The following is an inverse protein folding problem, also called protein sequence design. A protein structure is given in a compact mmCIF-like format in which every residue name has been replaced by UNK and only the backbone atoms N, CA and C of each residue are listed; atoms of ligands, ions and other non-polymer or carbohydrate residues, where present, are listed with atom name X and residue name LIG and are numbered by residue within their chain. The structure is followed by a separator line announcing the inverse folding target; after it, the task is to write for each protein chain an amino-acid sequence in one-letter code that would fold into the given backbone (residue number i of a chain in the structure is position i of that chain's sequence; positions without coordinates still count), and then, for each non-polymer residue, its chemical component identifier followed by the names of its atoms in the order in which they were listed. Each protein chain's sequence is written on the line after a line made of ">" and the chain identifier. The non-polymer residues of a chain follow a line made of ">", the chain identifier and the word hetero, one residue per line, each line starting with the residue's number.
data_IF_946129179194
#
_entry.id   IF_946129179194
#
_cell.length_a   1.000
_cell.length_b   1.000
_cell.length_c   1.000
_cell.angle_alpha   90.00
_cell.angle_beta   90.00
_cell.angle_gamma   90.00
#
_symmetry.space_group_name_H-M   'P 1'
#
loop_
_entity.id
_entity.type
_entity.pdbx_description
1 polymer ?
#
# COMPACT_ATOMS: atom_id res chain seq x y z
N UNK A 1 9.56 3.62 -10.73
CA UNK A 1 8.94 2.23 -11.49
C UNK A 1 9.69 1.38 -10.33
N UNK A 2 8.50 0.63 -10.20
CA UNK A 2 8.81 -0.67 -9.57
C UNK A 2 9.94 -1.60 -9.62
N UNK A 3 11.18 -1.71 -8.70
CA UNK A 3 11.98 -2.65 -9.32
C UNK A 3 11.75 -4.48 -9.63
N UNK A 4 12.19 -4.73 -10.75
CA UNK A 4 11.90 -5.81 -11.29
C UNK A 4 12.55 -7.13 -10.44
N UNK A 5 13.47 -7.10 -9.72
CA UNK A 5 14.32 -7.34 -9.00
C UNK A 5 13.65 -7.84 -6.97
N UNK A 6 13.86 -8.92 -7.22
CA UNK A 6 13.25 -9.54 -5.63
C UNK A 6 14.45 -9.54 -4.80
N UNK A 7 13.56 -9.39 -3.39
CA UNK A 7 15.57 -9.08 -2.32
C UNK A 7 16.03 -10.41 -2.21
N UNK A 8 15.42 -11.61 -2.32
CA UNK A 8 16.15 -13.08 -2.68
C UNK A 8 17.20 -13.01 -3.85
N UNK A 9 17.17 -11.84 -4.37
CA UNK A 9 18.58 -11.73 -5.65
C UNK A 9 19.25 -11.06 -5.30
N UNK A 10 19.63 -10.09 -4.35
CA UNK A 10 20.47 -9.34 -3.72
C UNK A 10 21.59 -9.86 -2.68
N UNK A 11 22.28 -9.20 -2.48
CA UNK A 11 23.84 -10.10 -1.43
C UNK A 11 23.23 -8.75 -0.10
N UNK A 12 22.91 -8.90 0.66
CA UNK A 12 22.53 -8.20 1.77
C UNK A 12 23.47 -8.02 2.85
N UNK A 13 24.66 -9.03 3.20
CA UNK A 13 25.13 -9.57 4.24
C UNK A 13 26.41 -8.15 4.72
N UNK A 14 26.40 -7.91 5.51
CA UNK A 14 27.00 -6.49 6.18
C UNK A 14 26.79 -5.50 5.52
N UNK A 15 25.49 -5.48 4.58
CA UNK A 15 25.08 -3.60 4.04
C UNK A 15 23.80 -3.34 4.66
N UNK A 16 23.68 -2.11 4.66
CA UNK A 16 22.60 -0.97 5.70
C UNK A 16 21.07 -1.40 4.05
N UNK A 17 20.42 -1.97 4.46
CA UNK A 17 18.60 -2.19 3.91
C UNK A 17 18.39 -1.21 4.24
N UNK A 18 17.65 0.02 3.09
CA UNK A 18 16.82 0.75 3.76
C UNK A 18 15.78 0.80 3.29
N UNK A 19 14.67 0.02 3.78
CA UNK A 19 13.42 -0.63 3.50
C UNK A 19 12.07 0.05 3.99
N UNK A 20 11.47 0.64 2.63
CA UNK A 20 10.20 1.10 2.95
C UNK A 20 8.90 0.10 2.99
N UNK A 21 8.02 0.11 4.27
CA UNK A 21 7.49 -0.89 4.94
C UNK A 21 6.01 -0.13 4.72
N UNK A 22 4.78 -0.68 5.30
CA UNK A 22 3.55 -0.06 5.47
C UNK A 22 3.06 -0.13 6.46
N UNK A 23 3.59 0.87 8.05
CA UNK A 23 3.40 0.89 8.80
C UNK A 23 2.13 1.87 9.72
N UNK A 24 1.34 1.89 8.70
CA UNK A 24 -0.03 3.05 9.25
C UNK A 24 -0.75 1.92 9.48
N UNK A 25 -1.04 1.90 10.72
CA UNK A 25 -1.64 0.80 11.82
C UNK A 25 -2.70 1.77 12.04
N UNK A 26 -3.44 0.98 12.95
CA UNK A 26 -4.87 2.30 13.53
C UNK A 26 -4.28 1.94 15.27
N UNK A 27 -4.11 2.81 15.48
CA UNK A 27 -4.40 3.24 17.16
C UNK A 27 -5.45 3.48 17.79
N UNK A 28 -5.48 2.80 19.00
CA UNK A 28 -6.44 3.70 19.61
C UNK A 28 -6.34 4.99 20.86
N UNK A 29 -7.24 5.29 21.72
CA UNK A 29 -6.93 6.50 22.53
C UNK A 29 -5.43 6.59 23.36
N UNK A 30 -5.17 5.37 23.69
CA UNK A 30 -3.82 5.12 24.60
C UNK A 30 -2.68 4.35 23.32
N UNK A 31 -2.90 4.95 22.30
CA UNK A 31 -1.82 5.10 21.16
C UNK A 31 -1.36 3.68 21.28
N UNK A 32 -1.93 2.46 21.49
CA UNK A 32 -1.91 0.53 21.45
C UNK A 32 -2.40 0.59 19.96
N UNK A 33 -1.73 0.11 19.50
CA UNK A 33 -2.19 -0.88 18.16
C UNK A 33 -3.24 -1.69 18.24
N UNK A 34 -4.31 -1.60 17.70
CA UNK A 34 -5.38 -1.95 17.60
C UNK A 34 -5.66 -3.62 16.69
N UNK A 35 -4.66 -3.12 15.32
CA UNK A 35 -4.41 -4.34 14.59
C UNK A 35 -3.00 -3.84 13.67
N UNK A 36 -2.00 -5.52 14.18
CA UNK A 36 -0.78 -5.37 14.09
C UNK A 36 -0.82 -6.02 12.24
N UNK A 37 -2.04 -5.91 11.64
CA UNK A 37 -1.56 -7.29 10.66
C UNK A 37 -0.92 -6.28 9.61
N UNK A 38 -0.45 -4.90 8.95
CA UNK A 38 0.64 -4.35 8.41
C UNK A 38 1.73 -5.13 8.66
N UNK A 39 2.20 -4.79 10.12
CA UNK A 39 3.60 -4.76 10.71
C UNK A 39 3.88 -6.78 10.26
N UNK A 40 2.80 -7.25 11.01
CA UNK A 40 2.95 -8.83 10.13
C UNK A 40 3.52 -9.17 8.81
N UNK A 41 2.79 -8.97 8.25
CA UNK A 41 3.14 -8.64 7.03
C UNK A 41 4.32 -8.73 6.39
N UNK A 42 5.08 -7.46 6.69
CA UNK A 42 6.24 -6.98 6.17
C UNK A 42 7.30 -7.88 7.22
N UNK A 43 6.93 -8.74 7.81
CA UNK A 43 8.13 -9.46 8.80
C UNK A 43 8.96 -10.02 8.29
N UNK A 44 8.04 -10.99 6.82
CA UNK A 44 8.84 -12.05 6.31
C UNK A 44 9.78 -11.11 5.73
N UNK A 45 9.80 -9.71 5.02
CA UNK A 45 11.22 -9.51 4.04
C UNK A 45 11.84 -8.91 5.46
N UNK A 46 11.78 -8.49 6.64
CA UNK A 46 12.57 -7.86 7.10
C UNK A 46 13.55 -9.16 8.12
N UNK A 47 12.78 -10.42 8.45
CA UNK A 47 13.67 -11.56 9.10
C UNK A 47 14.56 -11.74 7.89
N UNK A 48 14.27 -11.64 6.67
CA UNK A 48 15.24 -12.47 5.41
C UNK A 48 16.15 -11.34 5.70
N UNK A 49 16.06 -10.09 5.87
CA UNK A 49 17.23 -9.31 5.77
C UNK A 49 18.09 -9.40 6.75
N UNK A 50 17.52 -9.70 8.31
CA UNK A 50 18.83 -10.07 9.38
C UNK A 50 19.17 -11.55 9.05
N UNK A 51 18.04 -12.44 9.06
CA UNK A 51 19.07 -13.88 8.28
C UNK A 51 20.08 -13.62 7.61
N UNK A 52 20.08 -13.03 6.30
CA UNK A 52 21.09 -12.80 5.45
C UNK A 52 22.15 -12.25 6.05
N UNK A 53 22.33 -11.62 7.34
CA UNK A 53 23.41 -10.34 8.28
C UNK A 53 23.28 -9.17 7.71
N UNK A 54 22.00 -8.61 6.57
CA UNK A 54 22.04 -6.99 6.38
C UNK A 54 21.51 -6.15 7.65
N UNK A 55 21.71 -4.87 7.53
CA UNK A 55 21.24 -4.48 8.78
C UNK A 55 20.20 -3.61 8.38
N UNK A 56 18.98 -3.99 8.66
CA UNK A 56 17.24 -3.23 8.61
C UNK A 56 16.83 -2.10 8.85
N UNK A 57 17.36 -0.68 7.58
CA UNK A 57 16.64 0.71 8.13
C UNK A 57 15.68 0.67 7.57
N UNK A 58 14.44 0.26 8.56
CA UNK A 58 13.08 0.41 8.14
C UNK A 58 12.52 1.93 8.35
N UNK A 59 11.60 2.45 7.51
CA UNK A 59 10.90 3.45 7.11
C UNK A 59 9.61 3.40 6.94
N UNK A 60 8.81 4.34 7.87
CA UNK A 60 7.07 4.39 7.14
C UNK A 60 6.67 5.53 7.66
N UNK A 61 5.50 5.36 7.99
CA UNK A 61 4.48 6.77 7.60
C UNK A 61 3.46 5.81 8.78
N UNK A 62 3.04 6.65 9.58
CA UNK A 62 1.91 6.69 10.73
C UNK A 62 0.46 8.20 10.45
N UNK A 63 -0.34 8.31 9.93
CA UNK A 63 -1.53 8.83 9.46
C UNK A 63 -1.47 9.97 9.00
N UNK A 64 -1.12 11.23 8.73
CA UNK A 64 -1.14 12.66 8.12
C UNK A 64 -1.27 13.48 8.95
N UNK A 65 0.19 13.91 9.61
CA UNK A 65 0.61 14.49 10.28
C UNK A 65 0.89 16.06 9.53
N UNK A 66 0.52 16.21 8.53
CA UNK A 66 0.81 17.31 7.71
C UNK A 66 2.15 17.46 7.68
N UNK A 67 3.72 17.30 8.09
CA UNK A 67 4.82 18.18 8.10
C UNK A 67 5.09 18.12 9.76
N UNK A 68 3.92 18.24 9.98
CA UNK A 68 4.65 18.13 11.89
C UNK A 68 4.92 17.48 12.70
N UNK A 69 5.21 17.21 13.87
CA UNK A 69 5.73 16.62 14.84
C UNK A 69 4.39 16.19 15.72
N UNK A 70 3.50 15.29 15.60
CA UNK A 70 2.70 14.63 16.51
C UNK A 70 2.83 13.52 17.19
N UNK A 71 2.73 13.84 18.27
CA UNK A 71 3.21 12.77 19.66
C UNK A 71 3.05 11.27 19.50
N UNK A 72 0.89 11.77 18.80
CA UNK A 72 0.56 10.69 18.63
C UNK A 72 0.72 10.10 17.07
N UNK A 73 1.07 9.94 16.62
CA UNK A 73 1.45 9.70 15.04
C UNK A 73 3.25 9.40 14.82
N UNK A 74 3.61 9.62 16.32
CA UNK A 74 5.17 8.35 16.60
C UNK A 74 5.12 7.10 16.13
N UNK A 75 5.87 6.90 15.34
CA UNK A 75 5.99 5.24 14.72
C UNK A 75 6.48 4.69 16.36
N UNK A 76 6.89 5.00 17.52
CA UNK A 76 7.06 4.47 18.55
C UNK A 76 6.91 3.25 19.08
N UNK A 77 5.11 2.83 19.23
CA UNK A 77 4.70 1.93 19.55
C UNK A 77 4.84 0.89 18.32
N UNK A 78 5.19 0.96 17.18
CA UNK A 78 5.32 -0.08 15.95
C UNK A 78 6.70 -0.27 16.24
N UNK A 79 7.79 0.13 16.77
CA UNK A 79 8.82 -0.32 16.90
C UNK A 79 8.78 -1.36 18.13
N UNK A 80 7.84 -0.92 19.54
CA UNK A 80 7.70 -1.90 20.23
C UNK A 80 7.31 -3.21 20.06
N UNK A 81 6.00 -3.14 19.12
CA UNK A 81 5.44 -4.23 18.63
C UNK A 81 6.72 -5.25 17.73
N UNK A 82 7.47 -4.45 17.17
CA UNK A 82 8.05 -5.08 15.98
C UNK A 82 9.36 -6.09 17.06
N UNK A 83 9.53 -4.90 18.15
CA UNK A 83 10.97 -5.78 18.87
C UNK A 83 10.03 -7.02 19.12
N UNK A 84 8.52 -7.41 19.74
CA UNK A 84 8.00 -8.36 20.18
C UNK A 84 7.80 -9.68 19.24
N UNK A 85 7.11 -9.37 17.58
CA UNK A 85 7.55 -9.80 17.11
C UNK A 85 8.34 -10.50 16.18
N UNK A 86 9.43 -10.11 16.10
CA UNK A 86 10.86 -10.20 15.97
C UNK A 86 11.55 -10.90 16.75
N UNK A 87 11.31 -10.58 18.05
CA UNK A 87 12.25 -11.47 19.26
C UNK A 87 13.66 -10.96 19.15
N UNK A 88 13.36 -9.57 18.82
CA UNK A 88 15.04 -8.94 18.94
C UNK A 88 14.71 -7.29 19.02
N UNK A 89 15.46 -6.65 19.86
CA UNK A 89 15.75 -5.22 19.85
C UNK A 89 15.55 -4.68 18.50
N UNK A 90 14.71 -3.81 18.52
CA UNK A 90 14.56 -2.64 17.39
C UNK A 90 14.63 -1.25 17.84
N UNK A 91 15.89 -0.86 17.37
CA UNK A 91 16.61 0.51 17.81
C UNK A 91 15.68 1.77 16.94
N UNK A 92 14.90 2.47 17.97
CA UNK A 92 13.93 3.72 17.10
C UNK A 92 14.48 5.02 17.11
N UNK A 93 14.63 5.34 15.89
CA UNK A 93 15.66 6.42 15.51
C UNK A 93 15.09 7.53 16.44
N UNK A 94 15.76 8.88 16.65
CA UNK A 94 14.71 9.99 17.09
C UNK A 94 14.40 10.64 15.87
N UNK A 95 14.62 10.90 14.50
CA UNK A 95 14.41 11.03 13.49
C UNK A 95 14.16 10.48 11.94
N UNK A 96 13.46 10.92 11.13
CA UNK A 96 14.03 9.89 9.90
C UNK A 96 15.51 10.73 8.97
N UNK A 97 15.79 11.28 9.37
CA UNK A 97 17.16 11.91 8.72
C UNK A 97 18.04 12.95 10.03
N UNK A 98 19.09 13.40 9.19
CA UNK A 98 20.07 13.86 9.96
C UNK A 98 21.36 13.22 10.55
N UNK A 99 22.20 14.05 11.36
CA UNK A 99 23.66 13.52 11.62
C UNK A 99 23.23 12.50 12.54
N UNK A 100 22.52 12.33 13.52
CA UNK A 100 22.45 11.37 14.97
C UNK A 100 21.90 10.17 14.08
N UNK A 101 20.75 10.09 13.00
CA UNK A 101 20.38 9.22 12.49
C UNK A 101 21.39 8.36 11.49
N UNK A 102 22.17 9.69 11.09
CA UNK A 102 23.40 9.21 9.98
C UNK A 102 24.24 8.09 11.24
N UNK A 103 24.70 8.96 12.38
CA UNK A 103 25.80 8.36 12.80
C UNK A 103 25.26 6.90 13.62
N UNK A 104 23.48 7.22 14.26
CA UNK A 104 23.15 5.51 14.23
C UNK A 104 23.52 4.58 12.87
N UNK A 105 23.24 4.75 11.80
CA UNK A 105 22.75 3.50 10.74
C UNK A 105 24.00 3.22 10.71
N UNK A 106 25.15 4.32 10.73
CA UNK A 106 26.72 3.96 10.29
C UNK A 106 27.29 2.65 11.69
N UNK A 107 26.93 3.24 12.85
CA UNK A 107 27.28 2.23 13.56
C UNK A 107 26.24 1.12 13.75
N UNK A 108 25.53 0.36 13.06
CA UNK A 108 24.85 -0.54 13.07
C UNK A 108 25.45 -1.79 13.03
N UNK A 109 25.47 -3.06 13.56
CA UNK A 109 25.74 -4.52 13.39
C UNK A 109 24.94 -5.05 12.55
N UNK A 110 25.97 -5.55 12.12
CA UNK A 110 25.02 -7.18 11.11
C UNK A 110 23.93 -7.84 11.86
N UNK A 111 22.54 -7.78 11.42
CA UNK A 111 21.12 -8.17 11.53
C UNK A 111 20.96 -7.48 12.06
N UNK A 112 21.23 -6.56 12.98
CA UNK A 112 20.28 -5.31 13.54
C UNK A 112 19.44 -4.66 13.26
N UNK A 113 18.32 -3.94 13.37
CA UNK A 113 17.06 -3.59 13.20
C UNK A 113 17.00 -2.10 13.66
N UNK A 114 16.66 -0.87 12.71
CA UNK A 114 16.61 0.38 12.86
C UNK A 114 14.98 0.59 12.59
N UNK A 115 14.22 1.50 13.39
CA UNK A 115 13.28 1.68 12.71
C UNK A 115 13.20 3.62 12.80
N UNK A 116 13.00 4.26 11.64
CA UNK A 116 13.25 5.36 11.91
C UNK A 116 11.86 6.55 12.05
N UNK A 117 11.56 7.60 12.79
CA UNK A 117 10.51 7.69 12.58
C UNK A 117 9.64 8.17 11.98
N UNK A 118 8.82 8.34 11.83
CA UNK A 118 7.63 9.11 10.81
C UNK A 118 7.55 10.05 9.68
N UNK A 119 7.53 9.19 8.36
CA UNK A 119 8.45 9.98 7.30
C UNK A 119 7.36 11.49 6.96
N UNK A 120 6.24 11.29 7.57
CA UNK A 120 5.50 12.65 7.62
C UNK A 120 5.55 13.36 8.40
N UNK A 121 6.26 13.38 9.24
CA UNK A 121 6.70 14.77 9.89
C UNK A 121 7.40 15.66 9.58
N UNK A 122 7.69 15.46 8.30
CA UNK A 122 8.48 16.22 6.82
C UNK A 122 7.26 16.34 5.84
N UNK A 123 6.84 17.50 5.28
CA UNK A 123 5.99 17.70 4.29
C UNK A 123 6.92 17.55 3.27
N UNK A 124 8.44 17.47 3.57
CA UNK A 124 9.01 16.96 1.88
C UNK A 124 9.22 15.46 1.52
N UNK A 125 8.68 14.99 2.34
CA UNK A 125 8.06 13.03 2.10
C UNK A 125 6.71 13.30 1.02
N UNK A 126 5.86 13.79 1.11
CA UNK A 126 4.83 14.13 0.54
C UNK A 126 5.22 15.11 -1.07
N UNK A 127 6.17 15.88 -0.85
CA UNK A 127 6.63 16.84 -1.75
C UNK A 127 7.46 15.96 -3.09
N UNK A 128 7.93 15.02 -2.49
CA UNK A 128 9.07 14.18 -3.29
C UNK A 128 9.95 15.25 -3.28
N UNK A 129 10.32 16.06 -1.92
CA UNK A 129 11.73 16.80 -2.14
C UNK A 129 13.36 15.99 -2.57
N UNK A 130 13.82 16.63 -3.57
CA UNK A 130 15.71 16.08 -3.80
C UNK A 130 16.20 15.85 -2.79
N UNK A 131 16.77 16.85 -2.04
CA UNK A 131 17.17 17.15 -0.86
C UNK A 131 17.17 15.79 -0.25
N UNK A 132 15.61 16.05 0.09
CA UNK A 132 14.82 15.25 1.50
C UNK A 132 15.30 13.39 0.92
N UNK A 133 15.00 13.45 -0.69
CA UNK A 133 15.29 11.86 -1.06
C UNK A 133 16.91 11.42 -0.75
N UNK A 134 17.74 12.44 -1.17
CA UNK A 134 18.95 12.25 -1.16
C UNK A 134 19.41 12.00 0.53
N UNK A 135 19.02 12.70 1.46
CA UNK A 135 19.31 12.43 2.70
C UNK A 135 18.57 11.18 3.42
N UNK A 136 17.66 10.64 3.15
CA UNK A 136 17.44 9.17 2.92
C UNK A 136 18.05 8.60 2.23
N UNK A 137 18.69 8.56 1.08
CA UNK A 137 20.05 7.89 0.10
C UNK A 137 21.18 7.31 0.92
N UNK A 138 21.40 8.26 1.96
CA UNK A 138 22.62 8.04 2.65
C UNK A 138 22.72 7.16 3.89
N UNK A 139 20.88 6.31 4.08
CA UNK A 139 20.99 5.25 5.13
C UNK A 139 21.18 3.88 4.61
N UNK A 140 21.18 3.93 3.07
CA UNK A 140 21.59 2.49 2.66
C UNK A 140 22.55 2.33 2.37
N UNK A 141 23.04 0.79 1.41
CA UNK A 141 23.67 0.33 0.23
C UNK A 141 22.40 -0.20 -0.65
N UNK A 142 21.67 -0.12 -0.16
CA UNK A 142 20.07 -0.82 -0.85
C UNK A 142 19.49 -0.62 -0.97
N UNK A 143 18.35 -0.36 -1.42
CA UNK A 143 16.97 -0.15 -1.45
C UNK A 143 16.10 -0.92 -1.80
N UNK A 144 14.91 -1.14 -0.55
CA UNK A 144 13.87 -2.35 -0.98
C UNK A 144 12.32 -1.86 -1.16
N UNK A 145 11.87 -1.48 -1.52
CA UNK A 145 10.21 -1.34 -1.29
C UNK A 145 9.23 -2.75 -0.81
N UNK A 146 8.64 -2.49 0.41
CA UNK A 146 7.92 -3.58 0.67
C UNK A 146 6.71 -2.89 1.27
N UNK A 147 6.28 -1.23 0.40
CA UNK A 147 4.94 -0.91 1.23
C UNK A 147 3.84 -0.47 -0.36
N UNK A 148 3.22 -1.69 -0.53
CA UNK A 148 2.40 -1.95 -2.06
C UNK A 148 1.27 -0.43 -1.76
N UNK A 149 0.79 -0.50 -0.56
CA UNK A 149 -0.15 0.96 0.22
C UNK A 149 0.15 1.86 -0.80
N UNK A 150 1.42 2.04 -0.61
CA UNK A 150 2.26 3.42 -0.78
C UNK A 150 2.76 3.73 -2.29
N UNK A 151 2.96 2.36 -2.91
CA UNK A 151 3.76 2.66 -3.90
C UNK A 151 2.94 3.21 -5.11
N UNK A 152 1.69 3.39 -4.98
CA UNK A 152 0.60 4.34 -6.36
C UNK A 152 1.18 5.84 -6.44
N UNK A 153 2.15 6.33 -5.00
CA UNK A 153 2.06 7.66 -5.20
C UNK A 153 3.48 8.10 -4.91
N UNK A 154 3.98 8.94 -5.79
CA UNK A 154 5.28 9.49 -6.10
C UNK A 154 5.95 10.18 -5.11
N UNK A 155 6.01 9.71 -3.63
CA UNK A 155 6.60 9.98 -2.43
C UNK A 155 7.96 9.94 -2.74
N UNK A 156 9.01 10.96 -1.86
CA UNK A 156 10.33 10.69 -1.56
C UNK A 156 10.79 9.42 -0.94
N UNK A 157 10.17 8.91 -0.16
CA UNK A 157 10.66 7.55 0.54
C UNK A 157 10.24 6.49 -0.38
N UNK A 158 9.24 6.61 -1.59
CA UNK A 158 8.17 5.67 -2.43
C UNK A 158 9.49 5.41 -4.30
N UNK A 159 9.69 6.91 -4.37
CA UNK A 159 10.18 7.10 -5.65
C UNK A 159 11.37 7.83 -5.44
N UNK A 160 11.31 8.65 -5.06
CA UNK A 160 12.30 9.98 -5.35
C UNK A 160 13.96 9.38 -4.80
N UNK A 161 13.64 8.76 -3.67
CA UNK A 161 14.89 8.19 -3.17
C UNK A 161 15.66 6.75 -3.95
N UNK A 162 14.20 6.16 -4.74
CA UNK A 162 15.30 5.08 -5.71
C UNK A 162 16.06 5.85 -6.83
N UNK A 163 16.39 7.24 -7.01
CA UNK A 163 17.32 7.39 -7.68
C UNK A 163 18.77 7.59 -7.61
N UNK A 164 18.62 7.53 -5.96
CA UNK A 164 20.40 7.42 -5.56
C UNK A 164 20.36 5.65 -5.40
N UNK A 165 20.20 5.09 -5.29
CA UNK A 165 20.33 3.53 -5.34
C UNK A 165 20.65 2.81 -6.66
N UNK A 166 22.03 2.12 -6.84
CA UNK A 166 22.01 1.29 -8.12
C UNK A 166 21.50 0.35 -8.08
N UNK A 167 21.41 -0.97 -6.73
CA UNK A 167 20.49 -2.05 -6.56
C UNK A 167 19.07 -1.84 -5.74
N UNK A 168 17.78 -2.01 -6.25
CA UNK A 168 16.93 -2.01 -5.80
C UNK A 168 16.22 -3.51 -5.94
N UNK A 169 15.09 -3.29 -5.07
CA UNK A 169 14.42 -4.70 -5.04
C UNK A 169 12.90 -4.26 -4.41
N UNK A 170 11.79 -5.43 -4.80
CA UNK A 170 10.80 -5.25 -3.63
C UNK A 170 10.68 -6.53 -2.91
N UNK A 171 9.97 -6.28 -1.84
CA UNK A 171 9.85 -7.08 -0.68
C UNK A 171 8.51 -8.45 -1.02
N UNK A 172 8.80 -9.09 -0.20
CA UNK A 172 7.67 -10.54 0.00
C UNK A 172 6.71 -9.53 -0.50
N UNK A 173 5.78 -8.86 0.24
CA UNK A 173 4.68 -8.30 0.43
C UNK A 173 4.32 -7.57 -0.87
N UNK A 174 5.05 -6.72 -1.69
CA UNK A 174 4.95 -6.30 -2.81
C UNK A 174 4.93 -7.54 -3.86
N UNK A 175 6.10 -8.11 -3.74
CA UNK A 175 6.28 -9.76 -4.77
C UNK A 175 4.83 -10.24 -4.44
N UNK A 176 4.18 -10.29 -3.75
CA UNK A 176 3.24 -11.28 -3.41
C UNK A 176 2.02 -10.70 -3.88
N UNK A 177 1.45 -9.24 -4.17
CA UNK A 177 0.76 -7.95 -4.81
C UNK A 177 1.39 -8.33 -6.17
N UNK A 178 2.36 -8.19 -6.59
CA UNK A 178 2.08 -8.40 -7.98
C UNK A 178 1.99 -10.11 -8.84
N UNK A 179 2.45 -10.93 -7.93
CA UNK A 179 1.95 -12.15 -8.54
C UNK A 179 0.54 -11.97 -8.34
N UNK A 180 -0.51 -12.01 -7.23
CA UNK A 180 -1.39 -12.20 -7.42
C UNK A 180 -2.41 -11.03 -8.28
N UNK A 181 -1.95 -9.87 -8.75
CA UNK A 181 -2.20 -9.28 -9.24
C UNK A 181 -2.04 -9.78 -10.72
N UNK A 182 -0.96 -9.57 -11.31
CA UNK A 182 -0.49 -10.28 -12.15
C UNK A 182 -0.88 -11.34 -12.83
N UNK A 183 -1.18 -12.40 -12.21
CA UNK A 183 -1.63 -13.41 -12.94
C UNK A 183 -2.90 -13.79 -12.87
N UNK A 184 -3.82 -13.40 -12.02
CA UNK A 184 -5.07 -13.13 -11.87
C UNK A 184 -5.21 -11.80 -13.18
N UNK A 185 -4.97 -11.07 -13.88
CA UNK A 185 -4.55 -9.75 -15.01
C UNK A 185 -4.11 -10.96 -15.99
N UNK A 186 -3.23 -11.52 -16.29
CA UNK A 186 -2.09 -11.56 -17.67
C UNK A 186 -3.16 -13.25 -17.61
N UNK A 187 -2.90 -14.28 -17.14
CA UNK A 187 -3.52 -15.46 -17.27
C UNK A 187 -4.49 -15.80 -16.09
N UNK A 188 -5.53 -15.63 -16.44
CA UNK A 188 -6.79 -15.76 -15.27
C UNK A 188 -7.20 -17.19 -15.69
N UNK A 189 -7.42 -17.92 -14.22
CA UNK A 189 -7.49 -19.13 -14.68
C UNK A 189 -9.31 -19.03 -14.35
N UNK A 190 -9.93 -19.63 -15.69
CA UNK A 190 -11.19 -19.64 -16.24
C UNK A 190 -12.76 -20.68 -15.88
N UNK A 191 -13.35 -20.37 -14.90
CA UNK A 191 -14.10 -18.99 -15.13
C UNK A 191 -13.83 -17.69 -14.46
N UNK A 192 -13.28 -16.45 -15.06
CA UNK A 192 -12.79 -15.41 -13.76
C UNK A 192 -13.57 -14.58 -13.74
N UNK A 193 -13.88 -14.51 -12.28
CA UNK A 193 -15.17 -13.29 -12.00
C UNK A 193 -14.44 -12.53 -11.42
N UNK A 194 -14.87 -10.98 -11.55
CA UNK A 194 -14.74 -9.83 -10.72
C UNK A 194 -15.73 -9.57 -9.91
N UNK A 195 -15.77 -9.43 -8.70
CA UNK A 195 -16.32 -8.15 -7.92
C UNK A 195 -16.28 -6.87 -7.43
N UNK A 196 -16.99 -6.12 -7.95
CA UNK A 196 -16.57 -4.10 -7.46
C UNK A 196 -17.58 -4.22 -6.51
N UNK A 197 -17.53 -3.21 -5.80
CA UNK A 197 -18.23 -2.68 -5.20
C UNK A 197 -17.48 -0.71 -4.47
N UNK A 198 -18.24 -0.62 -3.75
CA UNK A 198 -18.14 0.62 -2.83
C UNK A 198 -19.51 1.84 -3.24
N UNK A 199 -19.15 3.35 -2.98
CA UNK A 199 -19.97 3.92 -3.09
C UNK A 199 -20.18 4.74 -4.81
N UNK A 200 -18.84 4.98 -5.70
CA UNK A 200 -18.86 5.98 -6.45
C UNK A 200 -18.61 4.66 -7.71
N UNK A 201 -18.74 4.96 -8.94
CA UNK A 201 -18.92 4.09 -10.05
C UNK A 201 -17.60 5.25 -10.57
N UNK A 202 -17.67 6.32 -10.72
CA UNK A 202 -16.31 7.40 -11.13
C UNK A 202 -15.17 6.95 -11.07
N UNK A 203 -14.98 6.43 -9.18
CA UNK A 203 -14.19 6.00 -8.69
C UNK A 203 -13.32 4.50 -9.47
N UNK A 204 -14.29 3.79 -9.83
CA UNK A 204 -13.86 2.19 -10.62
C UNK A 204 -13.73 2.27 -12.27
N UNK A 205 -14.54 3.06 -12.98
CA UNK A 205 -14.32 3.01 -14.04
C UNK A 205 -12.94 2.21 -15.21
N UNK A 206 -11.81 3.24 -15.02
CA UNK A 206 -10.86 3.01 -15.70
C UNK A 206 -10.18 1.22 -15.10
N UNK A 207 -11.13 0.89 -13.66
CA UNK A 207 -10.78 -0.46 -13.28
C UNK A 207 -11.53 -1.65 -14.19
N UNK A 208 -12.68 -1.04 -13.91
CA UNK A 208 -13.93 -1.93 -15.07
C UNK A 208 -13.38 -2.07 -16.54
N UNK A 209 -13.12 -0.74 -17.26
CA UNK A 209 -13.18 -1.27 -18.51
C UNK A 209 -11.73 -1.99 -18.92
N UNK A 210 -10.81 -1.76 -17.92
CA UNK A 210 -9.51 -3.04 -17.96
C UNK A 210 -9.63 -4.32 -18.12
N UNK A 211 -10.49 -5.01 -17.13
CA UNK A 211 -11.08 -5.97 -16.87
C UNK A 211 -12.09 -7.14 -17.29
N UNK A 212 -12.87 -6.03 -17.79
CA UNK A 212 -14.08 -6.25 -19.26
C UNK A 212 -13.53 -7.00 -19.97
N UNK A 213 -12.48 -6.84 -20.78
CA UNK A 213 -11.12 -7.56 -21.66
C UNK A 213 -11.06 -9.04 -21.06
N UNK A 214 -11.25 -9.31 -19.68
CA UNK A 214 -10.52 -10.28 -19.14
C UNK A 214 -11.12 -11.61 -18.45
N UNK A 215 -12.22 -11.08 -17.87
CA UNK A 215 -13.46 -11.56 -17.04
C UNK A 215 -14.41 -12.30 -17.81
N UNK A 216 -14.87 -13.26 -17.19
CA UNK A 216 -16.41 -14.05 -17.84
C UNK A 216 -17.59 -13.60 -16.90
N UNK A 217 -17.71 -12.92 -15.71
CA UNK A 217 -18.64 -12.87 -14.83
C UNK A 217 -18.28 -11.17 -14.43
N UNK A 218 -18.68 -10.41 -14.22
CA UNK A 218 -18.59 -9.24 -13.54
C UNK A 218 -19.74 -9.01 -12.18
N UNK A 219 -19.47 -8.87 -10.92
CA UNK A 219 -20.49 -8.32 -10.49
C UNK A 219 -20.12 -7.58 -9.60
N UNK A 220 -21.36 -6.22 -9.61
CA UNK A 220 -21.53 -5.11 -8.93
C UNK A 220 -22.42 -4.88 -8.01
N UNK A 221 -21.72 -4.75 -7.01
CA UNK A 221 -22.79 -4.40 -5.80
C UNK A 221 -22.33 -3.09 -4.96
N UNK A 222 -22.43 -2.84 -3.52
CA UNK A 222 -22.78 -1.29 -2.90
C UNK A 222 -23.32 -0.47 -3.52
N UNK A 223 -23.07 0.74 -3.01
CA UNK A 223 -23.98 1.83 -3.71
C UNK A 223 -23.61 2.44 -4.94
N UNK A 224 -22.56 1.80 -5.32
CA UNK A 224 -22.34 2.15 -7.14
C UNK A 224 -23.39 1.26 -8.08
N UNK A 225 -23.94 -0.09 -7.13
CA UNK A 225 -24.97 -1.02 -8.28
C UNK A 225 -26.26 0.08 -8.56
N UNK A 226 -26.94 0.74 -8.03
CA UNK A 226 -27.24 1.69 -7.43
C UNK A 226 -27.56 2.35 -9.06
N UNK A 227 -26.39 2.85 -9.46
CA UNK A 227 -26.14 3.64 -10.68
C UNK A 227 -26.51 2.83 -11.62
N UNK A 228 -25.88 1.59 -11.64
CA UNK A 228 -26.70 0.63 -13.09
C UNK A 228 -27.64 0.17 -12.76
N UNK A 229 -28.74 -0.07 -11.84
CA UNK A 229 -29.96 -0.55 -11.83
C UNK A 229 -30.72 0.60 -11.98
N UNK A 230 -30.65 1.75 -12.10
CA UNK A 230 -30.85 3.01 -12.40
C UNK A 230 -31.02 2.86 -14.12
N UNK A 231 -29.80 2.85 -14.92
CA UNK A 231 -29.05 3.05 -16.16
C UNK A 231 -30.28 1.94 -17.00
N UNK A 232 -30.37 0.53 -16.26
CA UNK A 232 -31.36 -0.08 -16.59
C UNK A 232 -32.83 0.22 -16.56
N UNK A 233 -33.02 1.06 -15.79
CA UNK A 233 -34.44 1.83 -15.60
C UNK A 233 -35.34 1.54 -14.30
N UNK A 234 -34.83 1.21 -13.56
CA UNK A 234 -34.91 0.76 -12.08
C UNK A 234 -35.31 2.05 -11.24
N UNK A 235 -36.48 1.90 -10.40
CA UNK A 235 -36.55 2.81 -9.13
C UNK A 235 -35.68 2.11 -8.14
N UNK A 236 -34.86 2.91 -7.53
CA UNK A 236 -33.77 3.05 -6.32
C UNK A 236 -34.16 3.83 -5.17
N UNK A 237 -35.26 4.76 -5.21
CA UNK A 237 -35.16 5.67 -4.03
C UNK A 237 -34.52 6.46 -3.99
N UNK A 238 -33.96 6.75 -2.68
CA UNK A 238 -33.23 7.48 -2.10
C UNK A 238 -31.45 6.84 -2.33
N UNK A 239 -31.71 5.73 -2.76
CA UNK A 239 -30.56 5.40 -2.83
C UNK A 239 -28.85 5.93 -3.51
N UNK A 240 -27.97 5.98 -3.12
CA UNK A 240 -26.88 6.76 -3.32
C UNK A 240 -26.52 6.42 -5.04
N UNK A 241 -26.59 7.39 -5.84
CA UNK A 241 -26.47 7.47 -7.30
C UNK A 241 -25.15 8.47 -7.97
N UNK A 242 -24.44 8.14 -8.99
CA UNK A 242 -23.77 9.39 -9.88
C UNK A 242 -24.41 9.64 -11.08
N UNK A 243 -25.41 10.83 -11.11
CA UNK A 243 -26.11 11.15 -12.05
C UNK A 243 -24.78 11.57 -13.41
N UNK A 244 -24.29 12.06 -12.98
CA UNK A 244 -23.08 12.16 -14.49
C UNK A 244 -22.34 11.02 -14.87
N UNK A 245 -23.10 9.65 -14.17
CA UNK A 245 -21.93 8.60 -14.40
C UNK A 245 -23.13 7.39 -15.05
N UNK A 246 -24.33 7.84 -15.30
CA UNK A 246 -25.23 6.89 -15.87
C UNK A 246 -25.71 6.66 -17.38
N UNK A 247 -24.65 7.65 -18.47
CA UNK A 247 -23.92 7.22 -19.48
C UNK A 247 -23.08 5.93 -19.78
N UNK A 248 -22.62 6.42 -18.52
CA UNK A 248 -21.28 5.35 -18.66
C UNK A 248 -21.87 4.35 -18.33
N UNK A 249 -22.72 3.60 -17.00
CA UNK A 249 -22.89 2.38 -16.97
C UNK A 249 -23.80 1.97 -17.89
N UNK A 250 -24.67 2.71 -18.87
CA UNK A 250 -25.20 2.03 -19.58
C UNK A 250 -24.32 1.83 -21.15
N UNK A 251 -22.94 2.48 -21.16
CA UNK A 251 -21.72 2.35 -21.66
C UNK A 251 -21.32 1.11 -21.26
N UNK A 252 -21.00 0.72 -19.93
CA UNK A 252 -20.44 -0.49 -19.56
C UNK A 252 -21.45 -1.29 -19.79
N UNK A 253 -22.48 -1.92 -19.60
CA UNK A 253 -23.63 -2.77 -19.80
C UNK A 253 -23.58 -3.06 -21.29
N UNK A 254 -23.53 -2.81 -22.05
CA UNK A 254 -23.47 -2.43 -23.55
C UNK A 254 -22.44 -3.25 -23.83
N UNK A 255 -21.13 -2.68 -23.51
CA UNK A 255 -19.85 -3.22 -23.44
C UNK A 255 -19.58 -4.84 -22.82
N UNK A 256 -20.38 -5.08 -21.87
CA UNK A 256 -20.60 -6.48 -20.94
C UNK A 256 -21.11 -7.33 -21.41
N UNK A 257 -22.54 -7.07 -22.39
CA UNK A 257 -23.12 -7.84 -23.68
C UNK A 257 -22.18 -8.15 -24.70
N UNK A 258 -21.79 -6.93 -25.26
CA UNK A 258 -20.79 -7.05 -26.79
C UNK A 258 -19.75 -8.18 -26.54
N UNK A 259 -18.67 -8.21 -24.90
CA UNK A 259 -17.83 -9.31 -24.58
C UNK A 259 -18.44 -10.70 -24.13
N UNK A 260 -19.83 -10.74 -23.95
CA UNK A 260 -20.28 -12.15 -23.82
C UNK A 260 -19.90 -11.97 -21.86
N UNK A 261 -19.47 -11.40 -21.57
CA UNK A 261 -19.33 -10.76 -20.22
C UNK A 261 -20.42 -11.10 -19.69
N UNK A 262 -20.65 -11.61 -18.25
CA UNK A 262 -21.66 -12.21 -17.49
C UNK A 262 -22.14 -11.19 -16.53
N UNK A 263 -22.95 -9.90 -16.66
CA UNK A 263 -23.11 -8.74 -15.64
C UNK A 263 -23.93 -9.01 -14.65
N UNK A 264 -23.51 -9.45 -13.21
CA UNK A 264 -24.12 -10.06 -12.07
C UNK A 264 -24.74 -8.36 -11.40
N UNK A 265 -25.97 -7.75 -11.28
CA UNK A 265 -26.39 -6.72 -10.46
C UNK A 265 -27.13 -7.15 -9.29
N UNK A 266 -27.59 -6.76 -7.70
CA UNK A 266 -27.80 -7.31 -6.71
C UNK A 266 -29.13 -7.22 -7.25
N UNK A 267 -30.07 -8.24 -7.14
CA UNK A 267 -31.58 -8.50 -7.33
C UNK A 267 -32.64 -8.30 -6.12
N UNK A 268 -31.74 -8.28 -4.80
CA UNK A 268 -32.64 -7.45 -4.05
C UNK A 268 -31.49 -6.44 -3.05
N UNK A 269 -31.70 -6.04 -1.56
CA UNK A 269 -31.00 -4.67 -1.38
C UNK A 269 -32.08 -5.11 0.25
N UNK A 270 -31.01 -4.48 0.95
CA UNK A 270 -31.40 -4.12 2.69
C UNK A 270 -31.60 -2.35 2.41
N UNK A 271 -33.01 -2.46 2.60
CA UNK A 271 -33.16 -0.77 3.08
C UNK A 271 -33.67 -0.69 4.09
N UNK A 272 -33.47 0.85 4.62
CA UNK A 272 -33.57 1.50 5.85
C UNK A 272 -33.98 3.14 5.25
N UNK A 273 -35.10 3.61 6.64
CA UNK A 273 -34.94 4.86 6.40
C UNK A 273 -34.44 5.61 6.97
N UNK A 274 -33.32 5.41 7.24
CA UNK A 274 -32.15 6.52 7.94
C UNK A 274 -31.05 5.71 8.33
N UNK A 275 -29.73 6.26 7.67
CA UNK A 275 -28.24 5.98 8.04
C UNK A 275 -27.48 7.09 9.02
N UNK A 276 -27.09 6.42 9.59
CA UNK A 276 -26.74 7.81 11.22
C UNK A 276 -25.04 6.87 11.58
#
# INVERSE_FOLDING_TARGET
>A
MIANQFIEELSLKGRRILTRVDFNVPLNEKLKIMDNGRITCALPTIRHIVEEGGKAVLMSHLGRPGGMRVASMSLKPVAEELTRLIGQNVIFAPDCFGEDVEKLVNSMQNGEVVLLENLRFHKEETENETEFCKELGKLGDVYVNDAFGTTHRAHASTAGVTEFFAERAVGYLIRKELQFLGSAISKPIKPFATILGGAKVSDKIKVIERLLDKVQILIIGGGMACTFLKAQGFKIGSSLMEENSLDYANKLINKANEKGVELLLPIDAVIADRFE
#
